data_IF_935813131422
#
_entry.id   IF_935813131422
#
_cell.length_a   1.000
_cell.length_b   1.000
_cell.length_c   1.000
_cell.angle_alpha   90.00
_cell.angle_beta   90.00
_cell.angle_gamma   90.00
#
_symmetry.space_group_name_H-M   'P 1'
#
loop_
_entity.id
_entity.type
_entity.pdbx_description
1 polymer ?
#
# COMPACT_ATOMS: atom_id res chain seq x y z
N UNK A 1 13.06 -3.52 15.00
CA UNK A 1 11.79 -4.27 14.18
C UNK A 1 11.18 -3.21 13.88
N UNK A 2 10.70 -2.29 12.77
CA UNK A 2 9.88 -1.70 12.61
C UNK A 2 8.90 -2.45 11.18
N UNK A 3 7.74 -2.74 11.44
CA UNK A 3 6.40 -3.38 10.97
C UNK A 3 6.45 -2.19 9.70
N UNK A 4 7.18 -2.67 8.33
CA UNK A 4 5.95 -1.72 7.36
C UNK A 4 4.61 -1.71 7.09
N UNK A 5 3.11 -1.83 8.02
CA UNK A 5 2.49 -2.18 7.76
C UNK A 5 1.77 -1.83 8.89
N UNK A 6 2.22 -0.98 9.67
CA UNK A 6 1.96 -0.32 11.16
C UNK A 6 2.23 -1.75 12.37
N UNK A 7 2.07 -0.91 13.55
CA UNK A 7 2.75 -1.67 15.10
C UNK A 7 1.98 -2.58 15.06
N UNK A 8 1.06 -3.58 14.38
CA UNK A 8 -0.31 -4.87 14.48
C UNK A 8 0.17 -6.04 13.60
N UNK A 9 0.51 -7.25 13.88
CA UNK A 9 0.29 -8.25 12.76
C UNK A 9 -0.76 -8.64 12.12
N UNK A 10 -2.16 -7.86 12.25
CA UNK A 10 -3.10 -7.88 11.54
C UNK A 10 -4.62 -7.89 12.43
N UNK A 11 -5.39 -8.84 11.82
CA UNK A 11 -7.09 -9.06 12.07
C UNK A 11 -6.81 -9.85 12.87
N UNK A 12 -8.06 -10.34 14.44
CA UNK A 12 -8.31 -11.73 14.71
C UNK A 12 -9.50 -10.95 15.37
N UNK A 13 -10.66 -12.06 14.33
CA UNK A 13 -12.21 -12.26 14.15
C UNK A 13 -12.59 -10.69 14.03
N UNK A 14 -11.95 -9.76 13.31
CA UNK A 14 -12.30 -8.62 13.11
C UNK A 14 -11.85 -7.47 13.78
N UNK A 15 -11.46 -7.55 15.33
CA UNK A 15 -10.38 -6.99 15.57
C UNK A 15 -9.16 -6.78 15.53
N UNK A 16 -8.53 -5.85 15.90
CA UNK A 16 -6.93 -5.27 16.10
C UNK A 16 -6.42 -6.28 16.68
N UNK A 17 -5.04 -6.81 16.51
CA UNK A 17 -4.10 -7.70 17.68
C UNK A 17 -3.74 -6.64 18.85
N UNK A 18 -3.87 -5.25 18.89
CA UNK A 18 -3.21 -5.08 19.74
C UNK A 18 -4.41 -4.48 20.93
N UNK A 19 -5.32 -4.70 20.09
CA UNK A 19 -7.14 -4.63 21.19
C UNK A 19 -7.86 -5.33 20.94
N UNK A 20 -8.69 -5.66 21.51
CA UNK A 20 -10.24 -6.05 21.18
C UNK A 20 -11.22 -5.44 21.11
N UNK A 21 -11.17 -4.00 21.62
CA UNK A 21 -12.20 -2.72 21.41
C UNK A 21 -11.71 -1.97 19.95
N UNK A 22 -10.59 -2.57 19.54
CA UNK A 22 -9.92 -1.47 18.27
C UNK A 22 -10.40 -2.17 17.19
N UNK A 23 -11.01 -1.90 15.85
CA UNK A 23 -11.78 -2.30 14.51
C UNK A 23 -10.29 -2.03 13.73
N UNK A 24 -9.96 -3.52 13.02
CA UNK A 24 -8.83 -3.55 12.48
C UNK A 24 -9.58 -2.76 10.72
N UNK A 25 -7.77 -2.44 10.39
CA UNK A 25 -8.37 -1.21 9.18
C UNK A 25 -8.37 -2.51 8.20
N UNK A 26 -7.47 -3.67 8.11
CA UNK A 26 -7.46 -4.69 7.51
C UNK A 26 -8.38 -5.02 6.65
N UNK A 27 -9.43 -5.57 8.19
CA UNK A 27 -10.76 -5.95 8.21
C UNK A 27 -11.38 -5.35 7.40
N UNK A 28 -11.69 -4.11 7.76
CA UNK A 28 -13.05 -3.03 6.78
C UNK A 28 -12.13 -3.28 5.84
N UNK A 29 -11.18 -2.73 5.16
CA UNK A 29 -10.83 -2.87 3.71
C UNK A 29 -11.61 -4.15 2.84
N UNK A 30 -11.19 -5.79 3.47
CA UNK A 30 -11.52 -6.44 3.18
C UNK A 30 -13.07 -6.57 2.89
N UNK A 31 -13.72 -6.17 4.12
CA UNK A 31 -15.33 -6.21 3.73
C UNK A 31 -15.70 -5.35 3.28
N UNK A 32 -15.39 -4.21 3.14
CA UNK A 32 -16.14 -3.12 1.86
C UNK A 32 -15.58 -4.01 0.39
N UNK A 33 -14.38 -4.45 0.35
CA UNK A 33 -14.47 -5.03 -0.49
C UNK A 33 -15.33 -6.11 -1.22
N UNK A 34 -15.79 -6.88 -0.29
CA UNK A 34 -16.20 -8.02 -0.47
C UNK A 34 -18.19 -7.61 -0.58
N UNK A 35 -18.25 -6.02 0.40
CA UNK A 35 -19.38 -5.75 -0.36
C UNK A 35 -20.08 -4.60 -1.13
N UNK A 36 -18.31 -4.27 -2.32
CA UNK A 36 -18.41 -3.87 -3.83
C UNK A 36 -18.27 -4.85 -4.41
N UNK A 37 -18.57 -6.37 -4.20
CA UNK A 37 -17.96 -7.31 -5.18
C UNK A 37 -17.01 -7.32 -5.92
N UNK A 38 -15.90 -6.75 -5.04
CA UNK A 38 -14.17 -6.21 -6.09
C UNK A 38 -13.16 -7.25 -5.13
N UNK A 39 -13.59 -8.32 -4.55
CA UNK A 39 -12.83 -9.22 -3.87
C UNK A 39 -11.92 -10.00 -4.86
N UNK A 40 -12.10 -10.08 -6.10
CA UNK A 40 -10.78 -10.54 -6.86
C UNK A 40 -9.70 -9.34 -7.24
N UNK A 41 -10.07 -8.56 -7.00
CA UNK A 41 -9.51 -7.41 -7.33
C UNK A 41 -8.40 -6.84 -6.21
N UNK A 42 -8.27 -7.84 -5.28
CA UNK A 42 -7.46 -7.97 -4.49
C UNK A 42 -6.38 -8.81 -4.74
N UNK A 43 -6.11 -9.47 -4.91
CA UNK A 43 -5.17 -10.43 -5.64
C UNK A 43 -4.58 -10.00 -6.89
N UNK A 44 -5.04 -9.01 -7.98
CA UNK A 44 -4.37 -8.69 -8.86
C UNK A 44 -2.91 -7.54 -8.38
N UNK A 45 -2.20 -8.21 -8.95
CA UNK A 45 -1.15 -7.30 -8.59
C UNK A 45 -1.43 -5.94 -9.52
N UNK A 46 -1.07 -4.69 -9.10
CA UNK A 46 -1.29 -3.34 -9.69
C UNK A 46 -0.13 -3.26 -10.28
N UNK A 47 -0.28 -2.41 -11.57
CA UNK A 47 0.79 -2.26 -11.88
C UNK A 47 1.83 -1.14 -11.98
N UNK A 48 2.68 -0.77 -12.19
CA UNK A 48 4.07 0.00 -12.06
C UNK A 48 2.92 1.25 -12.39
N UNK A 49 2.95 2.52 -11.69
CA UNK A 49 2.28 3.48 -12.16
C UNK A 49 3.31 4.29 -13.09
N UNK A 50 3.08 4.58 -14.46
CA UNK A 50 3.43 5.29 -15.30
C UNK A 50 3.91 6.62 -14.28
N UNK A 51 5.04 7.37 -14.43
CA UNK A 51 4.92 9.10 -14.05
C UNK A 51 6.08 9.79 -15.25
N UNK A 52 5.70 9.13 -16.43
CA UNK A 52 6.33 10.06 -17.61
C UNK A 52 5.78 11.41 -17.77
N UNK A 53 4.42 11.68 -17.49
CA UNK A 53 3.42 12.42 -17.87
C UNK A 53 3.36 13.12 -16.75
N UNK A 54 3.85 13.22 -15.30
CA UNK A 54 3.40 13.65 -14.16
C UNK A 54 4.22 14.90 -14.37
N UNK A 55 3.96 16.11 -13.74
CA UNK A 55 4.26 17.30 -13.40
C UNK A 55 5.76 17.52 -12.56
N UNK A 56 5.75 16.80 -11.98
CA UNK A 56 7.00 15.99 -11.09
C UNK A 56 8.57 15.41 -11.73
N UNK A 57 8.14 15.01 -13.20
CA UNK A 57 9.08 14.38 -13.56
C UNK A 57 9.77 13.17 -13.60
N UNK A 58 9.40 12.56 -12.88
CA UNK A 58 9.37 11.23 -12.30
C UNK A 58 10.98 11.54 -10.92
N UNK A 59 11.74 10.59 -10.58
CA UNK A 59 12.58 10.45 -9.89
C UNK A 59 13.19 11.49 -10.26
N UNK A 60 14.07 12.06 -9.59
CA UNK A 60 15.00 13.55 -9.77
C UNK A 60 16.17 12.67 -10.12
N UNK A 61 16.87 13.03 -11.25
CA UNK A 61 18.16 12.48 -11.69
C UNK A 61 18.37 13.51 -11.72
N UNK A 62 19.86 13.57 -11.25
CA UNK A 62 21.16 14.64 -10.83
C UNK A 62 22.18 13.93 -12.24
N UNK A 63 22.01 14.54 -13.34
CA UNK A 63 23.02 14.49 -14.52
C UNK A 63 24.60 15.24 -13.87
N UNK A 64 25.56 14.52 -13.80
CA UNK A 64 26.82 15.21 -13.97
C UNK A 64 27.34 14.88 -14.60
N UNK A 65 27.53 15.78 -16.14
CA UNK A 65 28.07 16.39 -17.15
C UNK A 65 29.37 16.33 -17.09
N UNK A 66 30.13 15.87 -16.02
CA UNK A 66 31.59 16.45 -15.78
C UNK A 66 32.03 14.94 -15.66
N UNK A 67 31.45 14.18 -15.09
CA UNK A 67 31.82 13.11 -15.34
C UNK A 67 31.17 11.37 -16.29
N UNK A 68 30.94 12.21 -17.10
CA UNK A 68 30.67 11.26 -18.55
C UNK A 68 32.10 10.63 -19.27
N UNK A 69 32.60 9.88 -19.16
CA UNK A 69 33.72 9.59 -20.14
C UNK A 69 33.39 9.33 -21.40
#
# INVERSE_FOLDING_TARGET
>A
KRVLNGPCGGSTNGKCEISRDTDCAWQLIIDRLKALGKIDDYEIVAPVKDWSTDRAGGPRTVTREDVKI
#
